data_IF_628573727742
#
_entry.id   IF_628573727742
#
_cell.length_a   1.000
_cell.length_b   1.000
_cell.length_c   1.000
_cell.angle_alpha   90.00
_cell.angle_beta   90.00
_cell.angle_gamma   90.00
#
_symmetry.space_group_name_H-M   'P 1'
#
loop_
_entity.id
_entity.type
_entity.pdbx_description
1 polymer ?
#
# COMPACT_ATOMS: atom_id res chain seq x y z
N UNK A 1 30.12 -13.64 -13.11
CA UNK A 1 30.66 -13.03 -12.26
C UNK A 1 29.84 -13.19 -10.90
N UNK A 2 29.59 -13.77 -9.46
CA UNK A 2 28.52 -14.64 -8.68
C UNK A 2 27.80 -13.96 -8.27
N UNK A 3 26.84 -13.56 -8.92
CA UNK A 3 25.27 -13.47 -8.66
C UNK A 3 25.38 -13.26 -7.06
N UNK A 4 24.68 -11.82 -6.72
CA UNK A 4 23.82 -11.79 -4.93
C UNK A 4 22.96 -12.89 -4.92
N UNK A 5 22.82 -13.70 -4.44
CA UNK A 5 21.58 -14.63 -3.44
C UNK A 5 20.56 -13.76 -2.54
N UNK A 6 19.73 -13.37 -2.97
CA UNK A 6 18.63 -12.48 -1.80
C UNK A 6 17.62 -13.22 -2.03
N UNK A 7 17.21 -13.47 -0.68
CA UNK A 7 15.91 -14.28 -0.08
C UNK A 7 14.89 -13.57 0.52
N UNK A 8 13.50 -13.76 -0.58
CA UNK A 8 12.24 -12.86 0.35
C UNK A 8 11.48 -13.59 1.22
N UNK A 9 11.33 -13.31 2.56
CA UNK A 9 10.80 -14.19 3.88
C UNK A 9 9.61 -13.59 4.11
N UNK A 10 8.60 -14.94 3.20
CA UNK A 10 7.29 -14.96 3.52
C UNK A 10 6.60 -15.88 3.98
N UNK A 11 5.21 -15.70 4.56
CA UNK A 11 4.90 -17.08 5.56
C UNK A 11 4.26 -18.42 4.42
N UNK A 12 3.85 -17.50 2.76
CA UNK A 12 3.50 -18.94 2.03
C UNK A 12 3.35 -17.81 0.70
N UNK A 13 3.34 -18.56 -0.56
CA UNK A 13 2.72 -17.55 -1.61
C UNK A 13 1.18 -17.87 -1.53
N UNK A 14 0.48 -16.66 -1.28
CA UNK A 14 -0.82 -16.49 -1.11
C UNK A 14 -1.30 -16.48 -2.85
N UNK A 15 -2.93 -17.11 -3.30
CA UNK A 15 -3.09 -16.17 -4.38
C UNK A 15 -4.21 -14.43 -4.40
N UNK A 16 -4.04 -14.53 -5.83
CA UNK A 16 -4.07 -12.98 -6.44
C UNK A 16 -5.18 -11.91 -5.15
N UNK A 17 -6.47 -13.01 -4.86
CA UNK A 17 -7.08 -12.18 -4.32
C UNK A 17 -7.11 -11.41 -3.21
N UNK A 18 -5.94 -12.40 -2.19
CA UNK A 18 -5.03 -11.81 -0.77
C UNK A 18 -4.33 -11.21 -1.42
N UNK A 19 -3.13 -11.22 -2.21
CA UNK A 19 -1.92 -10.49 -2.26
C UNK A 19 -2.53 -8.87 -2.79
N UNK A 20 -3.81 -8.77 -3.51
CA UNK A 20 -4.45 -7.60 -4.04
C UNK A 20 -4.95 -6.56 -2.60
N UNK A 21 -5.63 -7.44 -1.75
CA UNK A 21 -6.31 -6.99 -0.84
C UNK A 21 -5.40 -6.54 0.41
N UNK A 22 -4.21 -6.86 0.81
CA UNK A 22 -3.04 -6.20 1.51
C UNK A 22 -1.74 -5.87 0.65
N UNK A 23 -1.60 -4.59 1.42
CA UNK A 23 -0.27 -3.71 0.99
C UNK A 23 1.10 -4.27 0.53
N UNK A 24 0.73 -4.92 1.31
CA UNK A 24 2.52 -5.40 1.76
C UNK A 24 2.90 -6.76 1.30
N UNK A 25 2.04 -7.64 0.85
CA UNK A 25 2.38 -8.48 -0.13
C UNK A 25 2.24 -8.04 -1.89
N UNK A 26 1.85 -6.95 -1.85
CA UNK A 26 2.13 -6.18 -3.01
C UNK A 26 3.00 -5.46 -3.40
N UNK A 27 3.72 -4.84 -1.93
CA UNK A 27 5.09 -4.50 -2.05
C UNK A 27 6.12 -5.64 -2.05
N UNK A 28 6.02 -6.08 -1.72
CA UNK A 28 7.02 -7.60 -1.55
C UNK A 28 6.82 -8.10 -2.97
N UNK A 29 5.39 -8.53 -3.91
CA UNK A 29 5.51 -8.64 -5.16
C UNK A 29 6.54 -7.53 -6.08
N UNK A 30 6.27 -6.48 -5.82
CA UNK A 30 7.15 -5.64 -6.56
C UNK A 30 8.20 -5.36 -6.27
N UNK A 31 8.95 -5.61 -5.37
CA UNK A 31 10.00 -5.42 -5.05
C UNK A 31 11.03 -6.94 -5.51
N UNK A 32 10.08 -8.04 -5.43
CA UNK A 32 10.76 -9.22 -5.93
C UNK A 32 10.86 -9.36 -7.80
N UNK A 33 9.84 -8.46 -8.73
CA UNK A 33 9.90 -8.14 -10.00
C UNK A 33 10.80 -7.51 -10.24
N UNK A 34 10.84 -6.23 -9.46
CA UNK A 34 12.28 -5.25 -9.42
C UNK A 34 13.53 -5.99 -9.50
N UNK A 35 13.73 -6.22 -8.47
CA UNK A 35 15.03 -7.18 -7.88
C UNK A 35 15.06 -8.52 -9.15
N UNK A 36 14.65 -9.31 -9.24
CA UNK A 36 14.81 -9.66 -10.78
C UNK A 36 14.99 -9.46 -12.13
N UNK A 37 14.40 -8.10 -12.26
CA UNK A 37 15.16 -7.50 -13.34
C UNK A 37 16.50 -6.95 -12.82
N UNK A 38 17.22 -7.17 -12.47
CA UNK A 38 18.73 -7.06 -11.94
C UNK A 38 19.31 -8.18 -12.16
N UNK A 39 20.33 -7.91 -13.02
CA UNK A 39 20.82 -9.10 -13.75
C UNK A 39 22.08 -9.76 -12.76
N UNK A 40 22.38 -8.90 -11.98
CA UNK A 40 23.66 -9.16 -10.53
C UNK A 40 22.84 -10.21 -9.50
N UNK A 41 21.77 -10.49 -9.58
CA UNK A 41 20.78 -10.68 -8.26
C UNK A 41 20.06 -12.00 -9.11
N UNK A 42 20.20 -12.89 -7.90
CA UNK A 42 19.28 -13.99 -7.96
C UNK A 42 18.14 -14.26 -6.97
N UNK A 43 17.05 -14.07 -7.01
CA UNK A 43 16.12 -13.76 -5.94
C UNK A 43 15.50 -15.33 -5.63
N UNK A 44 14.85 -15.21 -4.45
CA UNK A 44 13.97 -16.50 -4.53
C UNK A 44 12.79 -15.60 -3.45
N UNK A 45 11.46 -16.79 -3.41
CA UNK A 45 10.89 -16.36 -1.83
C UNK A 45 11.65 -17.41 -1.02
N UNK A 46 11.74 -17.36 0.04
CA UNK A 46 11.72 -18.13 1.12
C UNK A 46 10.10 -18.47 1.98
N UNK A 47 9.57 -19.74 1.67
CA UNK A 47 8.64 -20.03 2.77
C UNK A 47 8.44 -20.72 3.89
N UNK A 48 7.94 -19.92 5.26
CA UNK A 48 8.09 -20.24 6.59
C UNK A 48 7.28 -21.15 7.22
N UNK A 49 5.69 -20.93 6.54
CA UNK A 49 4.70 -21.91 7.29
C UNK A 49 5.55 -23.38 6.61
N UNK A 50 4.86 -24.58 7.78
CA UNK A 50 5.54 -25.82 7.24
C UNK A 50 4.05 -26.24 5.91
N UNK A 51 4.31 -27.04 5.45
CA UNK A 51 3.52 -28.21 4.91
C UNK A 51 2.56 -26.90 4.08
N UNK A 52 3.09 -26.24 3.18
CA UNK A 52 2.47 -24.99 2.49
C UNK A 52 2.70 -24.68 0.85
N UNK A 53 4.23 -25.59 0.78
CA UNK A 53 4.84 -25.92 -0.56
C UNK A 53 3.61 -25.92 -1.93
N UNK A 54 2.70 -26.92 -2.01
CA UNK A 54 2.39 -27.47 -2.72
C UNK A 54 1.67 -26.32 -3.01
N UNK A 55 0.65 -25.75 -2.27
CA UNK A 55 -0.95 -24.91 -2.19
C UNK A 55 -0.07 -23.50 -2.62
N UNK A 56 1.05 -23.01 -2.55
CA UNK A 56 2.02 -21.86 -2.69
C UNK A 56 2.39 -22.14 -4.14
N UNK A 57 2.92 -23.28 -4.93
CA UNK A 57 3.31 -23.61 -6.32
C UNK A 57 2.18 -23.76 -6.92
N UNK A 58 1.03 -23.74 -6.09
CA UNK A 58 -0.39 -24.02 -7.40
C UNK A 58 -0.73 -22.10 -7.51
N UNK A 59 -0.45 -21.53 -6.37
CA UNK A 59 -1.01 -20.05 -5.87
C UNK A 59 -0.18 -19.35 -6.92
N UNK A 60 0.94 -19.68 -6.63
CA UNK A 60 1.71 -18.66 -8.09
C UNK A 60 2.21 -19.08 -9.36
N UNK A 61 1.66 -20.65 -10.05
CA UNK A 61 1.30 -21.04 -11.39
C UNK A 61 -0.09 -19.87 -11.83
N UNK A 62 -0.57 -19.82 -10.73
CA UNK A 62 -1.73 -19.44 -11.28
C UNK A 62 -2.18 -17.96 -11.76
N UNK A 63 -1.31 -17.32 -11.28
CA UNK A 63 -1.15 -15.62 -11.20
C UNK A 63 0.06 -15.43 -11.97
N UNK A 64 0.60 -17.09 -12.71
CA UNK A 64 2.25 -16.68 -13.84
C UNK A 64 2.91 -15.80 -13.44
N UNK A 65 3.22 -16.33 -12.08
CA UNK A 65 4.64 -15.93 -11.64
C UNK A 65 5.69 -16.96 -11.59
N UNK A 66 6.69 -16.79 -11.47
CA UNK A 66 7.99 -17.68 -11.78
C UNK A 66 9.23 -17.87 -11.13
N UNK A 67 9.31 -17.20 -9.95
CA UNK A 67 10.05 -17.22 -8.70
C UNK A 67 10.34 -18.21 -7.99
N UNK A 68 11.29 -18.75 -8.10
CA UNK A 68 11.75 -19.57 -6.80
C UNK A 68 11.05 -19.94 -5.54
N UNK A 69 10.70 -20.97 -5.45
CA UNK A 69 10.03 -21.14 -4.04
C UNK A 69 10.81 -22.12 -3.66
N UNK A 70 11.86 -21.11 -2.16
CA UNK A 70 12.61 -22.55 -1.43
C UNK A 70 11.64 -22.48 0.27
N UNK A 71 11.93 -23.77 0.70
CA UNK A 71 11.42 -23.91 1.98
C UNK A 71 12.29 -23.12 3.11
N UNK A 72 11.72 -22.89 4.09
CA UNK A 72 12.86 -22.04 5.49
C UNK A 72 13.76 -23.21 5.97
N UNK A 73 13.61 -24.39 6.02
CA UNK A 73 14.32 -25.63 6.68
C UNK A 73 15.75 -25.41 5.66
N UNK A 74 15.62 -25.18 4.11
CA UNK A 74 16.74 -25.21 3.72
C UNK A 74 17.73 -24.19 4.19
N UNK A 75 17.27 -23.49 4.98
CA UNK A 75 18.30 -21.73 5.14
C UNK A 75 18.96 -22.67 6.77
N UNK A 76 18.61 -23.93 7.36
CA UNK A 76 18.91 -24.27 8.04
C UNK A 76 20.85 -24.37 8.27
N UNK A 77 21.59 -24.07 9.31
CA UNK A 77 22.89 -24.23 8.93
C UNK A 77 23.53 -25.59 9.31
N UNK A 78 22.81 -26.19 10.04
CA UNK A 78 23.52 -27.36 10.31
C UNK A 78 22.74 -28.89 9.43
N UNK A 79 22.11 -28.39 8.33
CA UNK A 79 21.83 -29.27 7.60
C UNK A 79 23.31 -29.32 6.26
N UNK A 80 23.73 -30.51 5.80
CA UNK A 80 24.55 -30.78 4.73
C UNK A 80 24.51 -29.85 3.78
N UNK A 81 23.42 -30.12 2.81
CA UNK A 81 22.97 -29.27 1.99
C UNK A 81 22.06 -27.73 1.73
N UNK A 82 22.33 -27.38 2.90
CA UNK A 82 21.58 -25.81 3.27
C UNK A 82 21.93 -24.98 2.20
N UNK A 83 20.87 -23.72 2.30
CA UNK A 83 21.29 -22.95 1.36
C UNK A 83 22.11 -21.24 1.81
N UNK A 84 22.81 -21.03 0.85
CA UNK A 84 23.64 -19.89 1.93
C UNK A 84 22.83 -18.36 0.88
N UNK A 85 22.39 -17.65 1.55
CA UNK A 85 22.01 -16.20 0.67
C UNK A 85 23.29 -15.45 1.45
N UNK A 86 23.08 -14.59 0.66
CA UNK A 86 23.66 -13.04 0.81
C UNK A 86 23.14 -12.00 1.49
N UNK A 87 21.78 -11.55 1.05
CA UNK A 87 20.94 -10.82 1.85
C UNK A 87 19.48 -12.02 2.20
N UNK A 88 18.45 -11.88 3.07
CA UNK A 88 17.89 -12.18 3.20
C UNK A 88 16.81 -10.86 4.05
N UNK A 89 15.51 -11.09 3.40
CA UNK A 89 14.47 -10.04 3.52
C UNK A 89 13.19 -9.87 3.78
N UNK A 90 12.66 -9.83 5.58
CA UNK A 90 11.94 -10.23 5.86
C UNK A 90 11.05 -9.10 5.35
N UNK A 91 10.02 -9.60 4.64
CA UNK A 91 8.97 -8.56 4.03
C UNK A 91 7.02 -9.01 5.10
N UNK A 92 6.90 -10.40 4.56
CA UNK A 92 5.30 -10.92 5.02
C UNK A 92 5.58 -11.74 6.52
N UNK A 93 6.54 -12.55 6.38
CA UNK A 93 7.49 -12.80 7.73
C UNK A 93 8.59 -12.72 8.39
N UNK A 94 8.27 -13.88 9.49
CA UNK A 94 9.56 -13.65 10.18
C UNK A 94 10.47 -15.13 10.58
N UNK A 95 12.13 -14.77 10.34
CA UNK A 95 12.52 -16.11 10.32
C UNK A 95 12.40 -15.78 11.99
N UNK A 96 12.79 -16.98 12.87
CA UNK A 96 12.87 -17.34 14.30
C UNK A 96 14.63 -16.72 14.77
N UNK A 97 14.09 -15.98 15.82
CA UNK A 97 15.53 -15.45 16.81
C UNK A 97 16.87 -16.17 16.37
N UNK A 98 16.56 -17.49 16.79
CA UNK A 98 17.80 -18.31 17.17
C UNK A 98 18.42 -19.22 15.30
N UNK A 99 17.36 -19.26 14.41
CA UNK A 99 17.73 -19.42 13.56
C UNK A 99 18.94 -18.18 12.90
N UNK A 100 18.17 -17.11 13.29
CA UNK A 100 18.90 -15.73 12.20
C UNK A 100 20.32 -15.42 12.96
N UNK A 101 20.19 -16.17 14.20
CA UNK A 101 21.50 -16.22 14.97
C UNK A 101 22.61 -17.28 14.67
N UNK A 102 22.11 -18.21 14.24
CA UNK A 102 22.81 -19.54 13.35
C UNK A 102 23.21 -19.30 12.21
N UNK A 103 22.71 -18.53 11.31
CA UNK A 103 23.12 -17.96 10.18
C UNK A 103 24.35 -17.13 10.11
N UNK A 104 23.75 -16.01 11.18
CA UNK A 104 24.51 -14.68 11.40
C UNK A 104 26.44 -15.79 12.28
N UNK A 105 26.49 -16.36 12.71
CA UNK A 105 27.32 -16.83 13.49
C UNK A 105 28.08 -17.90 12.13
N UNK A 106 28.10 -18.38 11.32
CA UNK A 106 28.44 -19.15 10.47
C UNK A 106 28.51 -18.35 8.78
N UNK A 107 27.86 -17.63 8.47
CA UNK A 107 27.76 -16.11 7.34
C UNK A 107 27.83 -15.00 7.59
N UNK A 108 27.98 -14.57 6.13
CA UNK A 108 28.06 -12.92 6.16
C UNK A 108 27.09 -12.66 5.47
N UNK A 109 25.87 -13.43 5.54
CA UNK A 109 24.59 -12.87 4.94
C UNK A 109 23.86 -11.81 6.05
N UNK A 110 23.13 -10.66 5.48
CA UNK A 110 22.74 -9.76 5.89
C UNK A 110 21.55 -9.48 5.60
N UNK A 111 20.57 -9.65 7.05
CA UNK A 111 19.07 -9.78 7.24
C UNK A 111 18.92 -7.93 7.47
N UNK A 112 17.80 -8.53 6.92
CA UNK A 112 16.92 -7.04 6.08
C UNK A 112 15.84 -7.02 6.64
N UNK A 113 14.93 -5.83 7.31
CA UNK A 113 13.13 -5.92 7.47
C UNK A 113 12.67 -5.26 6.66
N UNK A 114 11.57 -5.43 5.78
CA UNK A 114 11.06 -4.07 4.81
C UNK A 114 9.84 -3.79 6.09
N UNK A 115 9.77 -2.26 6.03
CA UNK A 115 8.37 -1.60 6.63
C UNK A 115 8.00 -0.73 5.77
N UNK A 116 6.67 -1.11 5.36
CA UNK A 116 5.98 -0.50 4.49
C UNK A 116 4.21 -0.12 5.63
N UNK A 117 4.97 0.09 6.78
CA UNK A 117 3.75 1.00 7.90
C UNK A 117 3.86 1.79 8.62
N UNK A 118 2.88 2.00 9.64
CA UNK A 118 2.86 3.26 10.35
C UNK A 118 3.54 2.71 11.69
N UNK A 119 4.71 2.41 11.98
CA UNK A 119 5.04 1.71 13.15
C UNK A 119 4.61 2.68 14.42
N UNK A 120 5.33 3.81 14.53
CA UNK A 120 5.30 5.13 15.45
C UNK A 120 3.44 5.10 16.01
N UNK A 121 2.68 5.72 15.13
CA UNK A 121 1.57 5.87 15.16
C UNK A 121 0.80 4.66 15.47
N UNK A 122 0.66 3.47 15.19
CA UNK A 122 0.41 2.11 15.04
C UNK A 122 0.83 1.92 17.05
N UNK A 123 1.64 2.14 17.66
CA UNK A 123 1.87 1.81 18.49
C UNK A 123 0.91 2.67 19.70
N UNK A 124 1.76 4.43 19.10
CA UNK A 124 0.83 5.32 20.02
C UNK A 124 -1.09 4.96 20.40
N UNK A 125 -1.38 4.68 19.00
CA UNK A 125 -2.24 4.49 19.44
C UNK A 125 -3.28 2.88 20.17
N UNK A 126 -2.04 2.24 20.24
CA UNK A 126 -2.21 0.59 20.59
C UNK A 126 -2.22 0.65 22.08
N UNK A 127 -1.36 1.78 22.82
CA UNK A 127 -1.25 1.86 24.39
C UNK A 127 -1.95 2.99 24.28
N UNK A 128 -2.56 4.19 23.90
CA UNK A 128 -3.22 5.06 24.19
C UNK A 128 -5.03 4.32 24.71
N UNK A 129 -5.23 3.65 23.32
CA UNK A 129 -6.71 3.39 23.19
C UNK A 129 -6.66 1.60 23.72
N UNK A 130 -5.65 1.32 24.47
CA UNK A 130 -5.71 -0.11 25.06
C UNK A 130 -6.60 -1.29 23.70
N UNK A 131 -5.95 -0.79 22.48
CA UNK A 131 -6.57 -2.14 20.99
C UNK A 131 -6.25 -3.26 21.72
N UNK A 132 -7.24 -4.28 21.96
CA UNK A 132 -7.19 -5.61 21.99
C UNK A 132 -6.61 -6.16 21.05
N UNK A 133 -6.10 -6.85 20.19
CA UNK A 133 -5.23 -7.67 19.23
C UNK A 133 -5.27 -7.11 18.15
N UNK A 134 -4.83 -5.48 18.37
CA UNK A 134 -4.35 -4.88 17.64
C UNK A 134 -2.40 -4.60 17.55
N UNK A 135 -1.45 -5.24 16.77
CA UNK A 135 -0.47 -5.08 16.67
C UNK A 135 0.26 -3.99 15.47
N UNK A 136 -0.57 -2.88 15.27
CA UNK A 136 -0.37 -2.26 13.90
C UNK A 136 0.70 -1.03 14.22
N UNK A 137 1.60 -1.11 15.50
CA UNK A 137 3.30 -0.22 15.91
C UNK A 137 3.29 -1.79 16.84
N UNK A 138 3.55 -3.06 16.22
CA UNK A 138 4.35 -3.35 17.48
C UNK A 138 5.50 -3.67 16.34
N UNK A 139 6.48 -3.03 17.77
CA UNK A 139 7.20 -2.85 17.77
C UNK A 139 7.95 -4.69 17.73
N UNK A 140 9.04 -4.99 16.48
CA UNK A 140 9.71 -6.26 16.86
C UNK A 140 9.51 -7.35 18.06
N UNK A 141 8.87 -8.45 17.83
CA UNK A 141 9.09 -9.25 19.33
C UNK A 141 10.72 -10.05 18.70
N UNK A 142 11.63 -9.44 19.09
CA UNK A 142 12.89 -10.06 18.49
C UNK A 142 13.72 -9.01 19.42
N UNK A 143 15.18 -9.62 20.03
CA UNK A 143 16.36 -8.33 20.35
C UNK A 143 16.57 -7.65 19.73
N UNK A 144 16.73 -6.46 20.16
CA UNK A 144 17.32 -5.17 19.01
C UNK A 144 18.82 -5.24 18.93
N UNK A 145 18.86 -5.04 17.86
CA UNK A 145 20.56 -5.47 16.96
C UNK A 145 20.54 -6.78 15.85
N UNK A 146 19.52 -7.40 16.35
CA UNK A 146 19.81 -9.29 15.63
C UNK A 146 19.51 -8.66 13.93
N UNK A 147 18.64 -7.44 13.61
CA UNK A 147 18.78 -7.27 11.99
C UNK A 147 19.74 -6.00 11.65
N UNK A 148 20.28 -6.67 10.94
CA UNK A 148 21.50 -5.71 9.81
C UNK A 148 20.84 -4.08 9.70
N UNK A 149 20.12 -4.46 8.48
CA UNK A 149 19.13 -2.62 7.93
C UNK A 149 17.42 -3.01 8.28
N UNK A 150 16.62 -1.63 8.18
CA UNK A 150 15.17 -2.00 8.12
C UNK A 150 15.21 -0.79 6.93
N UNK A 151 14.68 -1.15 6.00
CA UNK A 151 13.71 -0.54 4.82
C UNK A 151 12.61 0.10 5.20
N UNK A 152 12.50 1.67 4.53
CA UNK A 152 11.43 2.45 5.37
C UNK A 152 11.03 2.76 3.72
N UNK A 153 10.20 3.21 3.39
CA UNK A 153 9.06 3.98 2.35
C UNK A 153 9.19 5.51 2.51
N UNK A 154 9.55 6.48 1.39
CA UNK A 154 9.88 7.64 1.99
C UNK A 154 8.55 8.39 2.63
N UNK A 155 7.63 8.03 2.69
CA UNK A 155 6.53 8.95 3.13
C UNK A 155 6.28 8.54 4.58
N UNK A 156 7.23 7.32 4.98
CA UNK A 156 7.60 7.31 6.72
C UNK A 156 8.86 7.50 7.50
N UNK A 157 9.91 8.48 6.49
CA UNK A 157 10.83 8.87 6.97
C UNK A 157 11.17 9.84 8.40
N UNK A 158 9.59 10.36 8.37
CA UNK A 158 9.73 11.43 9.48
C UNK A 158 10.05 10.64 10.89
N UNK A 159 9.43 9.30 11.11
CA UNK A 159 9.47 8.79 12.43
C UNK A 159 11.34 7.63 12.06
N UNK A 160 12.22 7.92 11.11
CA UNK A 160 13.21 6.68 10.84
C UNK A 160 14.21 6.60 12.48
N UNK A 161 14.21 8.01 13.10
CA UNK A 161 14.76 8.11 14.22
C UNK A 161 14.44 7.14 15.24
N UNK A 162 12.83 7.33 15.57
CA UNK A 162 12.36 6.75 16.40
C UNK A 162 12.48 4.78 15.97
N UNK A 163 12.40 4.57 15.19
CA UNK A 163 12.64 3.32 14.79
C UNK A 163 14.47 2.85 14.53
N UNK A 164 15.21 3.77 14.22
CA UNK A 164 16.37 3.08 14.92
C UNK A 164 16.88 3.22 16.50
N UNK A 165 16.39 4.28 17.08
CA UNK A 165 16.62 3.92 18.30
C UNK A 165 16.08 2.29 19.18
N UNK A 166 14.50 2.32 18.78
CA UNK A 166 13.81 1.34 19.28
C UNK A 166 14.34 -0.51 18.88
N UNK A 167 14.57 -0.47 17.65
CA UNK A 167 15.48 -1.95 16.89
C UNK A 167 16.45 -1.44 17.01
N UNK A 168 17.47 -0.67 17.41
CA UNK A 168 19.16 -0.47 17.57
C UNK A 168 19.47 -1.39 16.31
N UNK A 169 18.88 -0.72 14.86
CA UNK A 169 19.52 -1.43 13.41
C UNK A 169 19.57 -0.18 12.72
N UNK A 170 20.01 0.06 11.48
CA UNK A 170 20.00 1.38 11.25
C UNK A 170 18.51 1.21 9.47
N UNK A 171 18.34 2.55 9.57
CA UNK A 171 17.10 2.50 8.68
C UNK A 171 17.80 3.20 7.54
N UNK A 172 17.29 2.82 6.56
CA UNK A 172 17.23 3.13 4.90
C UNK A 172 16.33 3.47 4.24
N UNK A 173 15.80 4.67 3.77
CA UNK A 173 15.17 4.96 2.99
C UNK A 173 15.15 4.44 1.23
N UNK A 174 13.89 3.14 0.97
CA UNK A 174 14.09 2.74 0.01
C UNK A 174 13.16 3.31 -0.73
N UNK A 175 13.34 3.51 -2.19
CA UNK A 175 12.21 3.98 -2.89
C UNK A 175 10.63 3.71 -2.66
N UNK A 176 9.82 4.37 -3.11
CA UNK A 176 8.55 3.73 -3.02
C UNK A 176 7.87 3.09 -4.24
N UNK A 177 7.44 1.74 -4.38
CA UNK A 177 6.98 1.12 -6.10
C UNK A 177 5.38 0.85 -5.91
N UNK A 178 5.06 0.91 -7.00
CA UNK A 178 3.95 0.68 -7.80
C UNK A 178 3.86 -0.15 -8.90
N UNK A 179 3.02 -0.92 -8.85
CA UNK A 179 2.54 -1.19 -10.49
C UNK A 179 0.75 -1.96 -10.85
N UNK A 180 0.18 -1.49 -11.80
CA UNK A 180 -0.96 -1.75 -11.68
C UNK A 180 -1.61 -2.85 -11.88
N UNK A 181 -0.11 -3.81 -11.80
CA UNK A 181 -0.47 -5.19 -11.94
C UNK A 181 -1.49 -5.93 -11.32
N UNK A 182 -1.64 -6.21 -9.96
CA UNK A 182 -2.49 -6.73 -9.90
C UNK A 182 -4.22 -6.22 -10.62
N UNK A 183 -4.37 -5.02 -10.67
CA UNK A 183 -5.20 -4.06 -11.10
C UNK A 183 -5.95 -4.82 -11.68
N UNK A 184 -4.95 -5.16 -12.91
CA UNK A 184 -4.61 -6.16 -14.81
C UNK A 184 -5.45 -7.12 -14.42
N UNK A 185 -4.67 -8.25 -13.30
CA UNK A 185 -5.33 -9.17 -13.32
C UNK A 185 -6.59 -9.54 -12.73
N UNK A 186 -7.41 -8.62 -11.97
CA UNK A 186 -8.21 -8.47 -11.04
C UNK A 186 -9.38 -8.44 -12.60
N UNK A 187 -9.06 -7.26 -13.23
CA UNK A 187 -9.99 -6.95 -14.55
C UNK A 187 -9.81 -8.02 -15.68
N UNK A 188 -9.12 -8.71 -15.94
CA UNK A 188 -9.21 -9.95 -16.64
C UNK A 188 -10.06 -10.60 -15.99
N UNK A 189 -10.18 -11.43 -14.82
CA UNK A 189 -11.02 -11.85 -14.25
C UNK A 189 -12.16 -11.25 -13.30
N UNK A 190 -12.72 -10.42 -13.59
CA UNK A 190 -14.32 -9.68 -14.05
C UNK A 190 -14.85 -9.64 -15.20
N UNK A 191 -13.96 -9.22 -16.36
CA UNK A 191 -14.20 -8.96 -17.62
C UNK A 191 -14.78 -10.25 -18.11
N UNK A 192 -14.21 -11.47 -17.88
CA UNK A 192 -14.49 -13.03 -18.05
C UNK A 192 -16.24 -13.29 -17.88
N UNK A 193 -16.48 -12.86 -16.85
CA UNK A 193 -17.73 -12.94 -15.74
C UNK A 193 -18.75 -12.00 -16.94
N UNK A 194 -18.40 -11.03 -16.54
CA UNK A 194 -19.29 -9.72 -17.06
C UNK A 194 -18.20 -8.82 -18.17
N UNK A 195 -18.70 -8.80 -19.67
CA UNK A 195 -17.99 -8.56 -20.49
C UNK A 195 -17.98 -6.39 -20.99
N UNK A 196 -18.90 -6.44 -20.36
CA UNK A 196 -19.07 -4.75 -20.07
C UNK A 196 -18.82 -4.37 -18.44
N UNK A 197 -17.35 -5.38 -17.81
CA UNK A 197 -16.62 -4.60 -16.49
C UNK A 197 -15.90 -3.50 -17.13
N UNK A 198 -15.86 -2.39 -16.78
CA UNK A 198 -14.86 -1.23 -16.86
C UNK A 198 -14.72 -0.08 -15.82
N UNK A 199 -13.21 -0.41 -14.77
CA UNK A 199 -13.43 0.15 -13.91
C UNK A 199 -12.96 1.89 -14.02
N UNK A 200 -12.52 1.98 -15.35
CA UNK A 200 -12.06 3.38 -15.89
C UNK A 200 -12.67 4.36 -16.11
N UNK A 201 -12.64 5.21 -15.60
CA UNK A 201 -13.51 7.10 -15.61
C UNK A 201 -14.00 6.77 -17.21
N UNK A 202 -14.96 7.14 -17.24
CA UNK A 202 -15.84 7.36 -18.61
C UNK A 202 -16.51 9.21 -18.51
N UNK A 203 -16.05 9.76 -19.04
CA UNK A 203 -17.11 11.08 -18.97
C UNK A 203 -18.48 10.78 -19.29
N UNK A 204 -19.01 12.34 -18.93
CA UNK A 204 -20.86 12.53 -18.17
C UNK A 204 -21.11 11.82 -17.62
N UNK A 205 -20.81 10.80 -17.26
CA UNK A 205 -21.09 10.23 -15.94
C UNK A 205 -21.37 10.81 -14.72
N UNK A 206 -22.27 10.56 -13.62
CA UNK A 206 -22.89 10.99 -12.18
C UNK A 206 -21.41 11.61 -11.27
N UNK A 207 -20.58 11.02 -11.25
CA UNK A 207 -19.17 11.72 -10.59
C UNK A 207 -20.15 11.47 -9.15
N UNK A 208 -20.16 10.36 -8.53
CA UNK A 208 -20.59 10.09 -7.13
C UNK A 208 -19.48 9.49 -6.50
N UNK A 209 -19.17 9.81 -5.41
CA UNK A 209 -18.07 10.29 -4.46
C UNK A 209 -17.73 8.91 -3.77
N UNK A 210 -16.44 8.32 -3.76
CA UNK A 210 -15.88 7.65 -3.31
C UNK A 210 -15.18 8.22 -1.76
N UNK A 211 -15.16 7.77 -0.75
CA UNK A 211 -14.21 7.81 0.54
C UNK A 211 -14.05 6.52 1.08
N UNK A 212 -12.89 5.95 0.39
CA UNK A 212 -12.72 4.76 0.70
C UNK A 212 -11.61 4.37 1.72
N UNK A 213 -11.23 5.34 2.63
CA UNK A 213 -10.85 5.34 4.22
C UNK A 213 -10.70 3.99 4.51
N UNK A 214 -10.13 3.44 5.61
CA UNK A 214 -10.12 1.88 5.97
C UNK A 214 -10.81 1.95 7.79
N UNK A 215 -10.72 3.34 8.33
CA UNK A 215 -11.61 4.15 8.91
C UNK A 215 -11.28 2.99 10.20
N UNK A 216 -9.85 2.64 10.69
CA UNK A 216 -9.13 2.03 11.48
C UNK A 216 -8.30 2.47 12.32
N UNK A 217 -7.71 4.11 11.88
CA UNK A 217 -6.79 4.46 12.51
C UNK A 217 -7.04 6.41 12.31
N UNK A 218 -5.93 6.86 12.99
CA UNK A 218 -6.31 8.21 12.84
C UNK A 218 -5.63 9.02 11.62
N UNK A 219 -4.42 8.00 11.10
CA UNK A 219 -3.87 8.42 10.01
C UNK A 219 -4.88 8.30 8.81
N UNK A 220 -5.72 7.70 8.58
CA UNK A 220 -6.50 7.27 7.12
C UNK A 220 -8.12 7.09 7.98
N UNK A 221 -8.87 8.12 7.92
CA UNK A 221 -10.20 7.95 7.86
C UNK A 221 -10.87 9.14 7.36
N UNK A 222 -12.81 8.66 7.56
CA UNK A 222 -13.79 9.33 6.98
C UNK A 222 -13.44 11.07 6.85
N UNK A 223 -12.82 11.09 8.12
CA UNK A 223 -14.10 12.45 8.82
C UNK A 223 -13.53 13.45 8.25
N UNK A 224 -12.45 13.83 7.65
CA UNK A 224 -11.89 15.10 7.01
C UNK A 224 -12.38 15.22 5.44
N UNK A 225 -12.55 14.05 4.86
CA UNK A 225 -13.17 13.39 3.42
C UNK A 225 -14.74 13.94 3.82
N UNK A 226 -15.25 13.63 4.59
CA UNK A 226 -16.96 13.79 4.51
C UNK A 226 -16.73 15.36 4.78
N UNK A 227 -15.91 16.41 5.60
CA UNK A 227 -16.18 17.51 6.29
C UNK A 227 -15.90 18.71 4.40
N UNK A 228 -15.07 17.77 4.02
CA UNK A 228 -14.88 18.23 2.79
C UNK A 228 -16.30 19.02 2.01
N UNK A 229 -16.80 17.51 1.63
CA UNK A 229 -17.99 17.11 0.92
C UNK A 229 -18.90 18.37 1.53
N UNK A 230 -19.25 18.21 2.86
CA UNK A 230 -19.98 19.05 3.72
C UNK A 230 -19.35 20.70 3.20
N UNK A 231 -18.56 21.38 3.59
CA UNK A 231 -18.11 22.57 3.37
C UNK A 231 -18.80 22.77 1.62
N UNK A 232 -18.38 22.17 0.71
CA UNK A 232 -19.16 22.55 -0.80
C UNK A 232 -20.46 22.21 -0.85
N UNK A 233 -20.89 21.55 -0.17
CA UNK A 233 -22.77 21.62 0.32
C UNK A 233 -23.37 22.47 0.66
N UNK A 234 -22.76 23.09 1.99
CA UNK A 234 -23.55 24.18 2.56
C UNK A 234 -23.23 25.18 1.71
N UNK A 235 -22.38 25.40 1.19
CA UNK A 235 -21.85 26.63 0.31
C UNK A 235 -23.25 26.24 -1.03
N UNK A 236 -22.87 24.88 -1.85
CA UNK A 236 -23.56 24.82 -3.18
C UNK A 236 -24.23 23.56 -3.28
N UNK A 237 -25.34 23.56 -2.09
CA UNK A 237 -25.76 21.70 -2.51
C UNK A 237 -26.18 21.63 -3.79
N UNK A 238 -26.56 22.14 -4.93
CA UNK A 238 -27.06 22.40 -6.01
C UNK A 238 -25.75 21.71 -6.90
N UNK A 239 -24.26 21.53 -6.77
CA UNK A 239 -23.28 21.11 -7.13
C UNK A 239 -23.69 19.73 -7.77
N UNK A 240 -23.92 19.09 -6.68
CA UNK A 240 -24.40 17.31 -6.51
C UNK A 240 -24.79 17.35 -7.19
N UNK A 241 -26.33 17.88 -7.29
CA UNK A 241 -27.59 17.18 -8.46
C UNK A 241 -28.15 15.79 -7.82
N UNK A 242 -27.52 14.78 -8.53
CA UNK A 242 -28.18 13.36 -8.61
C UNK A 242 -26.82 12.31 -7.66
N UNK A 243 -25.57 13.45 -7.34
CA UNK A 243 -24.36 12.73 -6.54
C UNK A 243 -24.77 12.18 -5.43
N UNK A 244 -24.45 11.04 -4.99
CA UNK A 244 -24.21 10.71 -3.64
C UNK A 244 -22.65 10.46 -3.15
N UNK A 245 -22.44 10.87 -1.65
CA UNK A 245 -21.09 10.58 -1.31
C UNK A 245 -21.29 9.21 -0.47
N UNK A 246 -20.44 8.38 -0.86
CA UNK A 246 -20.47 6.97 -0.08
C UNK A 246 -18.79 6.43 0.65
N UNK A 247 -19.66 6.76 2.39
CA UNK A 247 -18.25 6.20 3.00
C UNK A 247 -18.35 5.02 3.13
N UNK A 248 -16.85 4.19 2.40
CA UNK A 248 -16.71 3.35 2.40
C UNK A 248 -15.99 2.61 3.86
N UNK A 249 -15.81 0.91 4.11
CA UNK A 249 -15.49 0.86 5.42
C UNK A 249 -15.85 1.08 6.78
N UNK A 250 -17.12 1.68 6.64
CA UNK A 250 -17.67 2.16 7.79
C UNK A 250 -18.96 1.53 8.61
N UNK A 251 -19.42 0.08 8.32
CA UNK A 251 -20.60 -0.41 8.64
C UNK A 251 -19.85 -0.65 10.22
N UNK A 252 -18.78 -0.71 10.54
CA UNK A 252 -18.14 -0.91 11.66
C UNK A 252 -18.18 0.20 12.84
N UNK A 253 -18.44 1.02 12.06
CA UNK A 253 -18.10 2.19 13.19
C UNK A 253 -19.54 3.46 13.21
N UNK A 254 -20.71 3.08 12.46
CA UNK A 254 -21.77 3.03 12.22
C UNK A 254 -22.93 3.81 13.86
N UNK A 255 -22.61 2.35 14.06
CA UNK A 255 -23.00 2.49 15.57
C UNK A 255 -22.67 3.46 16.96
N UNK A 256 -20.90 3.67 16.42
CA UNK A 256 -20.19 4.70 17.45
C UNK A 256 -21.50 5.94 17.72
N UNK A 257 -21.17 6.16 19.21
CA UNK A 257 -21.71 7.49 19.18
C UNK A 257 -21.42 9.04 18.71
N UNK A 258 -20.20 8.88 18.86
CA UNK A 258 -19.44 10.11 17.64
C UNK A 258 -19.27 9.98 16.52
N UNK A 259 -19.51 8.92 15.52
CA UNK A 259 -20.06 8.91 14.39
C UNK A 259 -21.34 9.10 14.19
N UNK A 260 -22.55 8.80 15.29
CA UNK A 260 -23.80 9.30 14.81
C UNK A 260 -24.37 11.07 14.98
N UNK A 261 -23.69 11.07 16.66
CA UNK A 261 -23.41 12.65 16.62
C UNK A 261 -22.78 13.49 15.41
N UNK A 262 -21.24 13.31 14.84
CA UNK A 262 -20.99 13.90 13.73
C UNK A 262 -21.90 14.00 12.06
N UNK A 263 -22.39 12.56 11.99
CA UNK A 263 -22.96 12.19 10.83
C UNK A 263 -24.57 13.28 10.95
N UNK A 264 -25.31 13.31 12.17
CA UNK A 264 -26.78 14.16 12.62
C UNK A 264 -26.18 15.89 12.43
N UNK A 265 -24.54 16.34 12.63
CA UNK A 265 -24.86 17.53 12.44
C UNK A 265 -24.81 18.05 10.96
N UNK A 266 -24.33 17.22 9.82
CA UNK A 266 -23.52 17.72 8.38
C UNK A 266 -25.00 17.85 7.62
N UNK A 267 -24.79 19.03 7.29
CA UNK A 267 -26.48 19.20 5.86
C UNK A 267 -26.47 18.51 4.57
N UNK A 268 -25.20 17.57 4.64
CA UNK A 268 -25.08 16.75 3.39
C UNK A 268 -25.80 15.10 3.89
N UNK A 269 -26.69 15.21 4.99
CA UNK A 269 -26.63 13.92 5.57
C UNK A 269 -27.51 13.26 4.37
N UNK A 270 -28.43 13.72 3.40
CA UNK A 270 -29.49 13.27 2.35
C UNK A 270 -28.63 12.23 1.43
N UNK A 271 -27.26 13.21 0.97
CA UNK A 271 -26.37 12.21 0.05
C UNK A 271 -25.46 11.23 0.17
N UNK A 272 -24.92 11.25 1.74
CA UNK A 272 -24.16 10.14 2.43
C UNK A 272 -25.09 8.98 2.66
N UNK A 273 -24.33 8.08 2.81
CA UNK A 273 -24.07 6.90 3.02
C UNK A 273 -22.99 5.87 3.53
N UNK A 274 -23.35 4.85 4.59
CA UNK A 274 -22.40 4.15 4.79
C UNK A 274 -22.13 2.58 4.18
N UNK A 275 -20.97 2.19 3.41
CA UNK A 275 -20.90 1.09 2.67
C UNK A 275 -19.83 0.40 3.52
N UNK A 276 -20.11 -0.93 2.86
CA UNK A 276 -19.23 -2.22 3.32
C UNK A 276 -17.44 -1.58 2.24
N UNK A 277 -16.69 -2.58 2.88
CA UNK A 277 -15.48 -3.00 1.92
C UNK A 277 -15.74 -3.62 0.66
N UNK A 278 -15.25 -3.09 -0.45
CA UNK A 278 -15.44 -3.53 -1.58
C UNK A 278 -13.92 -3.65 -2.07
N UNK A 279 -13.04 -4.66 -3.37
CA UNK A 279 -12.49 -4.15 -4.38
C UNK A 279 -12.66 -2.70 -5.03
N UNK A 280 -11.54 -1.99 -4.70
CA UNK A 280 -11.90 -0.46 -5.88
C UNK A 280 -12.05 -0.44 -7.19
N UNK A 281 -11.71 -1.91 -8.37
CA UNK A 281 -12.13 -1.37 -9.44
C UNK A 281 -13.61 -2.59 -9.26
N UNK A 282 -14.32 -3.06 -8.42
CA UNK A 282 -15.97 -2.95 -8.39
C UNK A 282 -16.23 -2.06 -8.02
N UNK A 283 -15.54 -0.82 -7.64
CA UNK A 283 -15.90 0.59 -6.93
C UNK A 283 -16.10 1.28 -8.31
N UNK A 284 -15.29 1.61 -8.79
CA UNK A 284 -15.10 2.34 -9.61
C UNK A 284 -16.12 2.00 -11.04
N UNK A 285 -16.37 0.08 -11.04
CA UNK A 285 -17.22 0.35 -12.27
C UNK A 285 -18.69 0.01 -11.96
N UNK A 286 -19.18 0.39 -10.95
CA UNK A 286 -20.47 0.23 -10.37
C UNK A 286 -20.65 0.91 -9.78
N UNK A 287 -20.42 2.21 -9.11
CA UNK A 287 -20.61 3.37 -8.27
C UNK A 287 -20.08 4.46 -8.35
N UNK A 288 -18.96 4.69 -7.63
CA UNK A 288 -18.32 5.87 -7.38
C UNK A 288 -17.05 5.84 -8.44
N UNK A 289 -17.12 7.55 -8.95
CA UNK A 289 -16.51 7.80 -10.30
C UNK A 289 -15.51 9.10 -9.75
N UNK A 290 -15.68 9.25 -8.37
CA UNK A 290 -14.63 10.19 -8.15
C UNK A 290 -14.37 9.75 -6.58
N UNK A 291 -12.76 10.27 -6.38
CA UNK A 291 -12.36 9.63 -5.12
C UNK A 291 -12.19 11.02 -3.85
N UNK A 292 -12.41 11.39 -2.97
CA UNK A 292 -11.80 12.07 -2.01
C UNK A 292 -11.34 11.42 -1.00
N UNK A 293 -9.52 11.53 -0.86
CA UNK A 293 -9.18 11.05 -0.02
C UNK A 293 -8.50 12.41 1.29
N UNK A 294 -8.20 11.60 2.38
CA UNK A 294 -7.38 12.18 3.30
C UNK A 294 -6.22 11.04 3.90
N UNK A 295 -4.98 12.04 4.34
CA UNK A 295 -4.17 11.59 5.36
C UNK A 295 -3.48 12.23 6.08
N UNK A 296 -2.77 11.63 7.17
CA UNK A 296 -2.07 12.58 8.03
C UNK A 296 -0.76 11.70 8.17
N UNK A 297 0.47 12.18 7.55
CA UNK A 297 1.86 11.44 7.51
C UNK A 297 2.18 10.52 6.72
N UNK A 298 0.99 9.98 6.26
CA UNK A 298 0.99 8.50 4.68
C UNK A 298 0.88 8.77 4.48
N UNK A 299 1.52 9.82 2.82
CA UNK A 299 1.24 10.74 1.95
C UNK A 299 1.73 9.82 0.43
N UNK A 300 2.30 8.53 0.81
CA UNK A 300 1.80 7.54 -0.49
C UNK A 300 1.14 6.50 -0.57
N UNK A 301 -0.14 5.96 -0.54
CA UNK A 301 -1.21 5.28 -0.63
C UNK A 301 -1.78 4.07 -2.09
N UNK A 302 -1.57 2.90 -1.93
CA UNK A 302 -1.89 2.30 -3.02
C UNK A 302 -3.17 2.84 -3.81
N UNK A 303 -4.15 3.19 -2.93
CA UNK A 303 -5.63 4.04 -3.94
C UNK A 303 -5.32 4.95 -4.09
N UNK A 304 -4.76 6.15 -4.59
CA UNK A 304 -4.30 7.32 -4.19
C UNK A 304 -3.64 6.75 -6.56
N UNK A 305 -2.52 5.76 -6.34
CA UNK A 305 -2.21 5.50 -7.47
C UNK A 305 -3.23 4.32 -7.95
N UNK A 306 -4.45 3.62 -7.67
CA UNK A 306 -5.53 3.06 -8.41
C UNK A 306 -6.18 4.20 -8.71
N UNK A 307 -6.19 4.76 -7.96
CA UNK A 307 -7.31 6.22 -8.68
C UNK A 307 -6.80 6.74 -10.17
N UNK A 308 -5.20 6.81 -10.16
CA UNK A 308 -4.27 7.54 -11.29
C UNK A 308 -4.30 6.70 -12.09
N UNK A 309 -4.18 5.11 -11.97
CA UNK A 309 -4.24 4.40 -13.28
C UNK A 309 -6.15 4.47 -13.69
N UNK A 310 -6.77 4.10 -13.23
CA UNK A 310 -7.73 4.46 -13.84
C UNK A 310 -8.51 5.65 -14.13
N UNK A 311 -7.61 6.77 -13.95
CA UNK A 311 -8.41 8.17 -14.98
C UNK A 311 -9.12 8.61 -13.26
N UNK A 312 -9.43 8.45 -12.29
CA UNK A 312 -10.42 8.23 -11.32
C UNK A 312 -10.14 9.88 -10.85
N UNK A 313 -10.56 10.91 -10.72
CA UNK A 313 -10.42 12.13 -10.57
C UNK A 313 -10.16 11.83 -8.66
N UNK A 314 -9.01 12.26 -8.43
CA UNK A 314 -8.19 11.63 -7.00
C UNK A 314 -8.45 13.46 -6.34
N UNK A 315 -9.08 13.52 -5.38
CA UNK A 315 -9.13 14.96 -4.01
C UNK A 315 -8.49 14.19 -3.14
N UNK A 316 -7.07 14.91 -2.98
CA UNK A 316 -5.92 14.18 -1.81
C UNK A 316 -5.27 15.25 -1.33
N UNK A 317 -4.22 15.23 0.14
CA UNK A 317 -3.42 16.46 0.63
C UNK A 317 -2.50 15.55 0.11
N UNK A 318 -1.80 14.52 -0.50
CA UNK A 318 -0.25 14.51 -0.54
C UNK A 318 0.17 15.11 -1.22
N UNK A 319 1.65 16.11 -0.82
CA UNK A 319 2.18 17.04 -1.22
C UNK A 319 3.41 16.14 -2.15
N UNK A 320 3.24 14.39 -1.93
CA UNK A 320 4.15 14.28 -2.98
C UNK A 320 3.45 13.57 -4.15
N UNK A 321 2.16 14.13 -4.37
CA UNK A 321 1.34 14.04 -5.66
C UNK A 321 0.61 15.41 -5.68
N UNK A 322 1.13 16.77 -5.51
CA UNK A 322 0.63 17.75 -5.81
C UNK A 322 0.65 18.22 -7.38
N UNK A 323 1.20 16.83 -8.09
CA UNK A 323 1.34 17.66 -9.57
C UNK A 323 0.55 16.89 -10.34
N UNK A 324 0.00 15.97 -9.70
CA UNK A 324 -1.46 14.76 -10.21
C UNK A 324 -2.42 14.53 -9.36
N UNK A 325 -3.38 14.99 -9.89
CA UNK A 325 -4.97 15.04 -8.56
C UNK A 325 -5.32 16.44 -8.84
N UNK A 326 -6.54 16.36 -7.64
CA UNK A 326 -6.81 17.47 -7.41
C UNK A 326 -6.49 17.76 -6.05
N UNK A 327 -5.20 18.41 -5.80
CA UNK A 327 -4.55 19.26 -4.46
C UNK A 327 -5.04 19.55 -3.56
N UNK A 328 -5.38 19.52 -2.21
CA UNK A 328 -5.33 20.56 -1.07
C UNK A 328 -3.95 20.36 0.41
N UNK A 329 -4.01 21.57 0.70
CA UNK A 329 -2.67 21.48 1.51
C UNK A 329 -3.17 20.55 2.58
N UNK A 330 -2.01 20.14 3.54
CA UNK A 330 -2.44 19.78 5.17
C UNK A 330 -4.39 19.24 5.20
N UNK A 331 -4.83 19.78 5.96
CA UNK A 331 -6.19 19.75 6.68
C UNK A 331 -7.28 20.60 5.93
N UNK A 332 -6.58 21.55 5.48
CA UNK A 332 -7.48 22.71 4.95
C UNK A 332 -8.68 21.99 4.30
N UNK A 333 -10.12 22.09 4.64
CA UNK A 333 -11.06 21.56 4.39
C UNK A 333 -11.93 22.32 2.97
N UNK A 334 -11.32 23.38 3.53
CA UNK A 334 -12.16 25.03 2.36
C UNK A 334 -11.57 24.69 0.91
N UNK A 335 -9.74 24.55 0.91
CA UNK A 335 -9.34 24.58 -0.31
C UNK A 335 -9.52 22.53 -1.08
N UNK A 336 -10.04 21.80 0.29
CA UNK A 336 -10.32 20.70 -0.50
C UNK A 336 -11.54 20.81 -1.01
N UNK A 337 -12.83 21.35 -0.57
CA UNK A 337 -13.88 21.54 -1.12
C UNK A 337 -13.56 22.98 -2.78
N UNK A 338 -12.88 23.32 -2.98
CA UNK A 338 -12.51 23.92 -3.80
C UNK A 338 -11.78 22.95 -4.98
N UNK A 339 -10.98 22.22 -4.46
CA UNK A 339 -10.18 20.83 -5.35
C UNK A 339 -11.60 19.81 -5.32
N UNK A 340 -12.27 19.37 -4.55
CA UNK A 340 -13.41 18.83 -5.05
C UNK A 340 -14.28 19.80 -5.93
N UNK A 341 -14.85 21.08 -5.88
CA UNK A 341 -15.48 21.43 -6.99
C UNK A 341 -15.15 20.89 -8.47
N UNK A 342 -13.58 21.63 -8.38
CA UNK A 342 -12.91 21.82 -10.05
C UNK A 342 -13.03 20.33 -10.08
N UNK A 343 -12.85 19.03 -9.49
CA UNK A 343 -12.91 17.79 -9.63
C UNK A 343 -14.67 17.27 -10.20
N UNK A 344 -15.60 18.26 -9.75
CA UNK A 344 -16.68 17.74 -10.22
C UNK A 344 -17.22 18.36 -11.63
N UNK A 345 -16.54 19.50 -11.45
CA UNK A 345 -16.73 20.59 -12.91
C UNK A 345 -15.67 20.72 -14.05
N UNK A 346 -14.56 20.14 -13.99
CA UNK A 346 -13.68 20.29 -14.82
C UNK A 346 -12.79 19.09 -15.13
N UNK A 347 -13.19 17.96 -14.51
CA UNK A 347 -12.44 16.63 -14.55
C UNK A 347 -12.72 16.37 -16.70
N UNK A 348 -13.95 16.61 -16.87
CA UNK A 348 -14.17 16.16 -18.32
C UNK A 348 -13.29 16.90 -19.37
N UNK A 349 -13.44 18.12 -19.09
CA UNK A 349 -12.56 18.90 -19.84
C UNK A 349 -11.21 18.79 -19.87
N UNK A 350 -10.36 18.34 -18.92
CA UNK A 350 -9.47 18.38 -18.47
C UNK A 350 -8.74 16.91 -18.64
N UNK A 351 -9.45 15.49 -18.80
CA UNK A 351 -9.33 14.29 -18.78
C UNK A 351 -7.87 14.10 -19.97
N UNK A 352 -7.59 14.22 -20.76
CA UNK A 352 -6.53 14.29 -21.54
C UNK A 352 -5.18 14.63 -20.47
N UNK A 353 -5.09 16.30 -19.94
CA UNK A 353 -4.22 16.19 -19.23
C UNK A 353 -4.04 15.37 -18.10
N UNK A 354 -4.96 15.07 -17.15
CA UNK A 354 -5.17 14.39 -15.81
C UNK A 354 -4.42 13.30 -16.58
N UNK A 355 -4.76 12.14 -17.52
CA UNK A 355 -4.13 11.43 -17.95
C UNK A 355 -2.63 11.43 -18.02
N UNK A 356 -1.89 12.26 -19.21
CA UNK A 356 -0.75 12.67 -19.08
C UNK A 356 0.38 12.52 -17.84
N UNK A 357 -0.62 13.15 -16.99
CA UNK A 357 -0.18 13.67 -15.48
C UNK A 357 0.13 12.36 -14.57
N UNK A 358 -1.20 11.17 -14.63
CA UNK A 358 -1.58 9.97 -13.94
C UNK A 358 -0.04 9.34 -14.26
N UNK A 359 0.13 9.27 -15.86
CA UNK A 359 1.21 8.55 -16.45
C UNK A 359 2.43 8.73 -15.66
N UNK A 360 3.08 9.64 -16.15
CA UNK A 360 4.16 10.59 -15.39
C UNK A 360 4.56 10.39 -13.85
N UNK A 361 2.93 10.27 -12.78
CA UNK A 361 3.24 9.88 -11.44
C UNK A 361 3.38 8.43 -11.07
N UNK A 362 2.86 7.54 -12.25
CA UNK A 362 2.76 6.34 -11.62
C UNK A 362 3.91 5.41 -12.52
N UNK A 363 4.49 6.19 -13.60
CA UNK A 363 6.37 6.16 -13.62
C UNK A 363 7.17 6.29 -12.78
N UNK A 364 7.08 7.21 -11.98
CA UNK A 364 7.83 8.10 -11.20
C UNK A 364 8.20 6.75 -10.04
N UNK A 365 6.85 5.84 -10.11
CA UNK A 365 6.90 4.71 -9.13
C UNK A 365 7.13 3.15 -9.41
N UNK A 366 7.24 3.23 -10.91
CA UNK A 366 7.37 2.15 -11.31
C UNK A 366 8.76 0.89 -11.30
N UNK A 367 8.24 0.01 -11.29
CA UNK A 367 9.61 -0.70 -10.91
C UNK A 367 10.21 -1.10 -12.27
N UNK A 368 10.02 -0.62 -13.39
CA UNK A 368 10.75 -0.60 -14.56
C UNK A 368 11.40 0.97 -14.72
N UNK A 369 11.42 1.99 -13.76
CA UNK A 369 11.77 3.57 -13.79
C UNK A 369 13.66 2.63 -13.43
N UNK A 370 14.33 3.49 -14.43
CA UNK A 370 16.05 3.25 -13.97
C UNK A 370 16.17 3.38 -12.58
N UNK A 371 15.84 5.28 -12.11
CA UNK A 371 15.74 5.46 -10.83
C UNK A 371 16.13 4.87 -9.43
N UNK A 372 14.31 3.96 -9.71
CA UNK A 372 14.06 2.91 -8.63
C UNK A 372 14.99 1.32 -8.92
N UNK A 373 15.32 1.40 -9.87
CA UNK A 373 16.34 0.02 -10.51
C UNK A 373 17.63 0.21 -9.58
N UNK A 374 17.99 1.21 -9.65
CA UNK A 374 19.20 2.00 -9.49
C UNK A 374 19.61 2.52 -8.08
N UNK A 375 18.30 2.57 -7.18
CA UNK A 375 18.32 3.09 -5.94
C UNK A 375 17.74 1.70 -5.38
N UNK A 376 17.77 0.79 -5.30
CA UNK A 376 17.28 -0.37 -4.71
C UNK A 376 18.84 -1.54 -5.33
N UNK A 377 19.44 -1.14 -6.51
CA UNK A 377 20.94 -2.01 -6.87
C UNK A 377 21.83 -1.45 -5.89
N UNK A 378 21.40 0.23 -5.47
CA UNK A 378 22.97 0.67 -4.80
C UNK A 378 22.75 0.66 -3.05
N UNK A 379 21.36 0.66 -2.67
CA UNK A 379 21.37 -0.21 -1.65
C UNK A 379 21.49 -1.30 -1.10
N UNK A 380 21.25 -2.76 -1.77
CA UNK A 380 22.04 -3.84 -1.95
C UNK A 380 23.54 -3.70 -1.90
N UNK A 381 23.88 -3.11 -2.48
CA UNK A 381 25.59 -2.79 -2.85
C UNK A 381 26.11 -2.18 -1.66
N UNK A 382 25.40 -1.31 -1.64
CA UNK A 382 26.15 -1.10 0.05
C UNK A 382 25.96 -1.79 1.74
N UNK A 383 25.36 -2.74 1.31
CA UNK A 383 24.72 -3.54 2.34
C UNK A 383 25.67 -4.57 2.51
N UNK A 384 26.08 -4.97 1.32
CA UNK A 384 26.74 -6.48 1.16
C UNK A 384 28.70 -6.15 1.34
N UNK A 385 29.02 -4.60 0.88
CA UNK A 385 30.47 -4.24 1.04
C UNK A 385 30.39 -3.37 2.56
N UNK A 386 29.17 -3.38 3.54
CA UNK A 386 29.37 -3.06 4.54
C UNK A 386 30.06 -3.73 5.44
#
# INVERSE_FOLDING_TARGET
>A
MKKIKIGFIISKYKGLATKYNYGLEQNTYFLVQLFRSIPEFDVSYVICEENVLEESLKNRTEVGEDTPLIEQKDLNPDLDNHLIYDVLITTEAYLAPDLMKKIKEKYSTKIVEFHAGIIMWGLMEDVIYNIENRFSGALLKREPGLVDEIWMSPHHAYHKSYVETVSKSRVTISPYLYEPWFLQKLEIDRTTVNPTFNPRYQKNNNKHIGILEPNINLVKNFVIPTTIVESLYSQNASIFGRKNARIYCSNHIIERQAFKHFYGYLSCQKILSSEKRYPVIDIFHSDCSLVISHQHLCELNYLYLDALYYDIPLVHNSPLLQDCGYYYPEFDVKKGAQALRQALTEHDLRLDEYKEQAKKTLYRYSTKNPDNVRGYRNIIQNLVNA
#
